data_IF_001397398566
#
_entry.id   IF_001397398566
#
_cell.length_a   1.000
_cell.length_b   1.000
_cell.length_c   1.000
_cell.angle_alpha   90.00
_cell.angle_beta   90.00
_cell.angle_gamma   90.00
#
_symmetry.space_group_name_H-M   'P 1'
#
loop_
_entity.id
_entity.type
_entity.pdbx_description
1 polymer ?
#
# COMPACT_ATOMS: atom_id res chain seq x y z
N UNK A 1 3.51 -4.20 -11.89
CA UNK A 1 4.11 -4.13 -11.97
C UNK A 1 4.76 -3.80 -10.78
N UNK A 2 5.09 -4.60 -9.49
CA UNK A 2 5.29 -4.15 -8.11
C UNK A 2 6.75 -5.04 -7.60
N UNK A 3 7.44 -5.01 -6.92
CA UNK A 3 8.80 -5.46 -6.85
C UNK A 3 7.82 -7.01 -5.89
N UNK A 4 6.91 -7.08 -5.23
CA UNK A 4 6.42 -7.78 -4.83
C UNK A 4 4.56 -7.39 -4.37
N UNK A 5 3.58 -8.83 -4.27
CA UNK A 5 2.25 -8.36 -4.00
C UNK A 5 1.47 -8.77 -2.61
N UNK A 6 1.61 -8.23 -1.63
CA UNK A 6 1.18 -8.39 -0.49
C UNK A 6 -0.50 -8.68 -0.38
N UNK A 7 -1.12 -10.49 -0.01
CA UNK A 7 -2.31 -10.57 0.47
C UNK A 7 -2.78 -10.14 1.99
N UNK A 8 -3.43 -9.01 2.02
CA UNK A 8 -4.00 -8.48 3.42
C UNK A 8 -5.61 -9.05 3.13
N UNK A 9 -5.63 -9.23 4.26
CA UNK A 9 -7.33 -9.76 4.85
C UNK A 9 -8.18 -8.73 6.29
N UNK A 10 -8.83 -8.64 6.09
CA UNK A 10 -9.43 -7.63 7.41
C UNK A 10 -10.25 -8.67 7.81
N UNK A 11 -9.51 -8.75 9.30
CA UNK A 11 -10.01 -9.82 10.13
C UNK A 11 -11.64 -9.60 10.58
N UNK A 12 -12.53 -8.73 10.56
CA UNK A 12 -13.60 -8.18 10.75
C UNK A 12 -14.75 -8.40 9.58
N UNK A 13 -14.96 -8.55 8.49
CA UNK A 13 -15.22 -8.50 7.57
C UNK A 13 -14.61 -9.92 5.73
N UNK A 14 -13.73 -9.99 6.39
CA UNK A 14 -12.85 -11.20 5.44
C UNK A 14 -12.41 -10.52 3.89
N UNK A 15 -12.60 -9.41 3.74
CA UNK A 15 -12.53 -8.57 2.62
C UNK A 15 -11.03 -8.82 2.43
N UNK A 16 -10.73 -9.38 1.42
CA UNK A 16 -8.81 -9.19 0.72
C UNK A 16 -9.03 -8.44 -0.14
N UNK A 17 -7.39 -7.71 -0.03
CA UNK A 17 -6.74 -6.19 -0.58
C UNK A 17 -5.62 -6.95 -1.30
N UNK A 18 -4.94 -6.33 -1.96
CA UNK A 18 -4.05 -6.89 -2.80
C UNK A 18 -3.14 -5.84 -2.79
N UNK A 19 -1.94 -5.20 -2.05
CA UNK A 19 -1.30 -3.94 -1.74
C UNK A 19 -0.36 -4.68 -2.54
N UNK A 20 0.53 -4.12 -3.85
CA UNK A 20 1.80 -3.58 -4.21
C UNK A 20 2.38 -3.25 -3.42
N UNK A 21 4.00 -3.43 -3.48
CA UNK A 21 5.13 -2.98 -2.82
C UNK A 21 6.38 -2.46 -3.55
N UNK A 22 7.24 -1.72 -3.40
CA UNK A 22 7.99 -0.91 -4.05
C UNK A 22 8.00 0.07 -4.61
N UNK A 23 8.70 0.34 -5.86
CA UNK A 23 7.77 1.64 -7.24
C UNK A 23 6.70 1.18 -7.61
N UNK A 24 5.93 2.16 -7.90
CA UNK A 24 4.63 2.06 -8.51
C UNK A 24 4.71 2.71 -10.14
N UNK A 25 5.08 1.98 -11.30
CA UNK A 25 5.27 2.32 -11.87
C UNK A 25 3.73 2.84 -12.77
N UNK A 26 2.45 2.38 -12.07
CA UNK A 26 1.19 3.14 -13.10
C UNK A 26 1.31 4.09 -12.31
N UNK A 27 2.26 4.54 -11.03
CA UNK A 27 1.97 6.27 -10.91
C UNK A 27 2.86 7.21 -11.19
N UNK A 28 3.99 6.68 -11.56
CA UNK A 28 4.94 7.45 -12.40
C UNK A 28 4.00 7.77 -13.90
N UNK A 29 3.52 7.59 -14.65
CA UNK A 29 2.79 7.02 -15.97
C UNK A 29 1.85 7.86 -16.03
N UNK A 30 1.00 7.42 -15.04
CA UNK A 30 -0.47 7.84 -15.47
C UNK A 30 -0.98 8.93 -14.00
N UNK A 31 0.18 9.37 -12.97
CA UNK A 31 -0.15 10.04 -12.28
C UNK A 31 -0.92 9.63 -11.16
N UNK A 32 -2.59 10.27 -10.74
CA UNK A 32 -3.49 10.02 -10.19
C UNK A 32 -4.51 8.86 -10.39
N UNK A 33 -4.44 8.20 -11.75
CA UNK A 33 -5.19 7.06 -12.11
C UNK A 33 -5.08 5.97 -11.13
N UNK A 34 -4.38 5.75 -10.91
CA UNK A 34 -4.01 4.06 -10.03
C UNK A 34 -4.51 4.60 -8.55
N UNK A 35 -4.46 5.73 -8.20
CA UNK A 35 -5.28 5.99 -6.88
C UNK A 35 -6.19 5.92 -6.75
N UNK A 36 -7.47 6.27 -8.18
CA UNK A 36 -8.46 6.27 -8.10
C UNK A 36 -9.15 4.73 -8.07
N UNK A 37 -8.27 3.81 -9.30
CA UNK A 37 -8.67 2.85 -9.37
C UNK A 37 -8.81 2.00 -8.34
N UNK A 38 -7.88 2.01 -7.23
CA UNK A 38 -7.72 1.58 -6.14
C UNK A 38 -8.71 1.64 -4.93
N UNK A 39 -9.40 2.97 -5.45
CA UNK A 39 -10.32 3.32 -4.44
C UNK A 39 -9.94 4.06 -3.38
N UNK A 40 -8.38 4.34 -3.23
CA UNK A 40 -7.55 5.51 -2.53
C UNK A 40 -8.03 6.35 -2.21
N UNK A 41 -8.99 7.18 -2.12
CA UNK A 41 -9.74 8.58 -2.35
C UNK A 41 -9.07 9.95 -1.69
N UNK A 42 -8.34 9.41 -0.53
CA UNK A 42 -7.79 10.42 0.06
C UNK A 42 -6.49 10.62 -0.86
N UNK A 43 -5.83 9.53 -1.13
CA UNK A 43 -4.09 9.83 -1.62
C UNK A 43 -4.84 10.37 -3.38
N UNK A 44 -5.75 10.03 -3.73
CA UNK A 44 -5.96 10.76 -5.37
C UNK A 44 -6.00 11.53 -5.11
N UNK A 45 -6.74 12.92 -4.48
CA UNK A 45 -7.35 13.97 -3.90
C UNK A 45 -6.01 14.76 -3.52
N UNK A 46 -5.06 14.31 -2.67
CA UNK A 46 -3.38 14.59 -2.39
C UNK A 46 -2.49 14.49 -3.25
N UNK A 47 -2.82 13.58 -4.53
CA UNK A 47 -2.18 13.96 -5.63
C UNK A 47 -2.92 14.60 -6.83
N UNK A 48 -3.64 14.88 -7.03
CA UNK A 48 -4.39 15.96 -7.52
C UNK A 48 -3.85 17.51 -7.12
N UNK A 49 -4.00 17.84 -5.70
CA UNK A 49 -3.50 18.83 -5.18
C UNK A 49 -2.00 19.12 -5.57
N UNK A 50 -1.67 18.10 -5.22
CA UNK A 50 -0.28 18.45 -5.82
C UNK A 50 0.85 18.52 -7.19
N UNK A 51 -0.31 17.14 -7.86
CA UNK A 51 0.53 17.36 -9.62
C UNK A 51 -0.18 18.86 -10.65
N UNK A 52 -1.15 19.43 -10.17
CA UNK A 52 -1.71 20.22 -10.73
C UNK A 52 -0.48 22.01 -10.74
N UNK A 53 -0.39 22.04 -8.98
CA UNK A 53 0.40 23.27 -8.57
C UNK A 53 2.09 22.85 -8.88
N UNK A 54 2.74 22.10 -8.90
CA UNK A 54 4.37 21.19 -9.51
C UNK A 54 3.82 21.44 -11.32
N UNK A 55 2.75 21.31 -12.16
CA UNK A 55 3.03 21.15 -13.62
C UNK A 55 3.41 20.11 -13.33
N UNK A 56 3.30 18.60 -13.07
CA UNK A 56 3.78 17.37 -13.06
C UNK A 56 5.21 16.75 -12.31
N UNK A 57 5.55 17.73 -12.14
CA UNK A 57 7.01 17.63 -11.35
C UNK A 57 6.89 16.51 -10.43
N UNK A 58 5.79 16.64 -9.57
CA UNK A 58 5.54 16.06 -8.33
C UNK A 58 5.02 14.36 -8.79
N UNK A 59 5.28 14.12 -9.86
CA UNK A 59 4.50 12.64 -10.44
C UNK A 59 5.95 11.88 -10.51
N UNK A 60 6.92 12.75 -10.58
CA UNK A 60 7.86 11.98 -10.12
C UNK A 60 8.83 11.23 -8.82
N UNK A 61 8.39 11.83 -7.80
CA UNK A 61 8.30 11.45 -6.68
C UNK A 61 7.39 10.37 -5.97
N UNK A 62 5.99 10.90 -6.57
CA UNK A 62 4.90 9.77 -6.08
C UNK A 62 5.05 8.50 -6.66
N UNK A 63 5.61 7.91 -7.32
CA UNK A 63 5.50 6.12 -7.23
C UNK A 63 6.61 5.93 -6.39
N UNK A 64 7.47 6.72 -5.81
CA UNK A 64 8.09 6.18 -4.33
C UNK A 64 7.35 5.48 -3.45
N UNK A 65 6.73 6.58 -3.14
CA UNK A 65 6.06 6.79 -1.88
C UNK A 65 4.13 6.50 -1.81
N UNK A 66 3.40 6.48 -2.71
CA UNK A 66 2.25 5.48 -2.73
C UNK A 66 2.31 4.46 -2.65
N UNK A 67 2.86 3.66 -2.94
CA UNK A 67 2.57 2.21 -2.55
C UNK A 67 2.72 1.78 -1.16
N UNK A 68 3.80 2.61 -0.63
CA UNK A 68 4.02 2.34 0.60
C UNK A 68 2.70 2.92 1.87
N UNK A 69 2.56 4.54 0.94
CA UNK A 69 1.03 5.22 1.91
C UNK A 69 -0.39 4.07 1.63
N UNK A 70 -0.29 3.19 0.67
CA UNK A 70 -1.12 2.68 0.16
C UNK A 70 -1.69 1.22 0.73
N UNK A 71 -0.10 0.93 1.46
CA UNK A 71 -0.28 -0.19 2.20
C UNK A 71 -0.72 -0.10 3.45
N UNK A 72 0.02 1.46 4.16
CA UNK A 72 -0.31 1.84 5.83
C UNK A 72 -1.60 2.01 5.88
N UNK A 73 -2.39 2.67 4.73
CA UNK A 73 -3.83 3.07 4.73
C UNK A 73 -4.85 2.07 5.39
N UNK A 74 -3.95 0.62 4.42
CA UNK A 74 -4.83 -0.86 4.81
C UNK A 74 -4.66 -1.26 6.02
N UNK A 75 -3.69 -1.38 6.72
CA UNK A 75 -3.27 -1.65 7.97
C UNK A 75 -3.76 -0.99 8.91
N UNK A 76 -4.01 0.43 9.10
CA UNK A 76 -4.92 1.30 9.74
C UNK A 76 -6.29 0.78 9.45
N UNK A 77 -6.72 0.62 8.39
CA UNK A 77 -8.19 0.33 8.21
C UNK A 77 -8.12 -1.18 8.90
N UNK A 78 -7.40 -1.96 9.58
CA UNK A 78 -7.13 -3.22 10.30
C UNK A 78 -7.40 -4.75 9.24
N UNK A 79 -6.70 -4.22 8.30
CA UNK A 79 -6.30 -5.68 7.62
C UNK A 79 -4.93 -5.80 8.60
N UNK A 80 -5.17 -7.03 7.17
CA UNK A 80 -3.65 -8.36 8.22
C UNK A 80 -2.77 -8.50 6.89
N UNK A 81 -1.63 -8.49 7.38
CA UNK A 81 -1.29 -9.36 6.10
C UNK A 81 -1.10 -10.96 6.60
N UNK A 82 -1.49 -11.29 5.58
CA UNK A 82 -1.77 -12.79 5.58
C UNK A 82 -0.64 -13.19 4.56
N UNK A 83 -0.13 -13.13 2.98
CA UNK A 83 0.43 -13.89 2.66
C UNK A 83 1.71 -12.99 1.74
N UNK A 84 2.48 -12.84 0.67
CA UNK A 84 3.20 -12.25 0.13
C UNK A 84 3.37 -13.40 -0.97
N UNK A 85 2.84 -12.82 -2.63
CA UNK A 85 2.93 -13.70 -3.48
C UNK A 85 4.20 -13.96 -3.99
N UNK A 86 5.15 -13.31 -3.82
CA UNK A 86 7.08 -13.96 -4.18
C UNK A 86 7.50 -14.16 -2.75
N UNK A 87 6.52 -14.28 -1.55
CA UNK A 87 7.55 -14.98 -0.28
C UNK A 87 8.36 -13.84 0.56
N UNK A 88 7.87 -12.41 0.00
CA UNK A 88 8.80 -11.70 0.53
C UNK A 88 8.39 -11.87 2.40
N UNK A 89 9.68 -11.68 3.19
CA UNK A 89 9.91 -12.05 4.51
C UNK A 89 9.43 -10.63 5.07
N UNK A 90 8.22 -11.23 6.17
CA UNK A 90 7.40 -10.77 7.30
C UNK A 90 8.50 -9.33 7.67
N UNK A 91 9.82 -9.51 7.81
CA UNK A 91 10.56 -8.37 8.42
C UNK A 91 10.93 -7.32 7.51
N UNK A 92 11.09 -7.82 6.11
CA UNK A 92 11.26 -6.53 5.09
C UNK A 92 10.01 -5.63 4.65
N UNK A 93 8.44 -6.61 5.26
CA UNK A 93 8.00 -5.33 5.23
C UNK A 93 7.63 -4.88 5.82
N UNK A 94 7.75 -5.35 7.14
CA UNK A 94 7.69 -4.18 8.37
C UNK A 94 8.85 -2.96 8.23
N UNK A 95 9.75 -3.14 7.83
CA UNK A 95 10.40 -2.11 7.66
C UNK A 95 10.05 -1.56 6.25
N UNK A 96 9.96 -1.79 5.26
CA UNK A 96 9.47 -1.40 4.24
C UNK A 96 7.91 -0.12 4.63
N UNK A 97 7.08 -0.56 5.49
CA UNK A 97 5.79 -0.11 5.62
C UNK A 97 6.39 0.84 7.20
N UNK A 98 7.40 0.73 7.64
CA UNK A 98 7.57 1.70 8.97
C UNK A 98 6.69 1.16 10.21
N UNK A 99 5.80 -0.03 10.14
CA UNK A 99 5.26 -0.65 10.74
C UNK A 99 5.38 -1.70 11.16
N UNK A 100 5.33 -1.98 12.62
CA UNK A 100 5.73 -3.44 13.07
C UNK A 100 4.24 -4.39 12.92
N UNK A 101 4.64 -4.81 11.77
CA UNK A 101 3.98 -5.71 10.89
C UNK A 101 3.93 -7.32 11.64
N UNK A 102 4.76 -7.09 12.17
CA UNK A 102 5.01 -8.94 12.50
C UNK A 102 4.43 -9.05 14.05
N UNK A 103 4.09 -8.01 14.76
CA UNK A 103 3.29 -7.68 16.21
C UNK A 103 2.01 -7.74 15.04
N UNK A 104 1.02 -7.61 14.27
CA UNK A 104 -0.09 -7.47 13.84
C UNK A 104 -0.16 -8.83 13.30
N UNK A 105 0.68 -9.57 13.09
CA UNK A 105 0.71 -10.51 12.23
C UNK A 105 0.15 -11.70 13.50
N UNK A 106 1.22 -11.75 14.82
CA UNK A 106 1.36 -12.42 15.76
C UNK A 106 0.03 -12.47 17.01
N UNK A 107 -0.59 -11.13 16.62
CA UNK A 107 -1.84 -10.78 17.62
C UNK A 107 -3.01 -11.79 16.87
N UNK A 108 -3.18 -11.94 15.46
CA UNK A 108 -4.39 -12.63 15.06
C UNK A 108 -3.92 -13.84 15.60
N UNK A 109 -2.63 -15.00 15.50
CA UNK A 109 -2.63 -15.77 15.35
C UNK A 109 -2.61 -16.30 16.80
N UNK A 110 -3.13 -15.17 18.25
CA UNK A 110 -3.67 -15.63 19.62
C UNK A 110 -5.12 -15.61 19.80
N UNK A 111 -5.52 -14.58 18.75
CA UNK A 111 -7.37 -14.90 18.56
C UNK A 111 -7.92 -15.87 18.00
N UNK A 112 -7.33 -16.67 17.70
CA UNK A 112 -7.81 -17.93 16.96
C UNK A 112 -7.37 -19.08 18.27
#
# INVERSE_FOLDING_TARGET
>A
MAFDHLILVNSYNGKIRRAPIGFSWTTFFFGLWPAVFRGSWKYALLMFLTIFPTLGISSLVWPFIFNRLYLNSLLEDGFRLKSSEKGTSVERISIYSRQNIALIVDADKKNI
#
